data_IF_304428504761
#
_entry.id   IF_304428504761
#
_cell.length_a   1.000
_cell.length_b   1.000
_cell.length_c   1.000
_cell.angle_alpha   90.00
_cell.angle_beta   90.00
_cell.angle_gamma   90.00
#
_symmetry.space_group_name_H-M   'P 1'
#
loop_
_entity.id
_entity.type
_entity.pdbx_description
1 polymer ?
#
# COMPACT_ATOMS: atom_id res chain seq x y z
N UNK A 1 18.10 22.53 -23.16
CA UNK A 1 19.49 22.02 -23.36
C UNK A 1 20.17 21.82 -24.80
N UNK A 2 21.38 22.55 -25.26
CA UNK A 2 21.35 22.09 -26.21
C UNK A 2 22.37 21.19 -26.41
N UNK A 3 22.02 19.96 -27.60
CA UNK A 3 22.85 18.66 -27.41
C UNK A 3 23.71 18.78 -28.61
N UNK A 4 24.97 18.69 -28.17
CA UNK A 4 26.08 19.11 -29.18
C UNK A 4 26.26 18.40 -30.50
N UNK A 5 26.21 18.54 -31.68
CA UNK A 5 26.75 17.60 -32.62
C UNK A 5 27.34 16.11 -32.69
N UNK A 6 28.31 16.33 -31.86
CA UNK A 6 28.56 15.37 -31.54
C UNK A 6 28.02 14.23 -30.93
N UNK A 7 27.24 15.02 -30.06
CA UNK A 7 26.13 13.65 -29.01
C UNK A 7 25.24 13.13 -29.69
N UNK A 8 24.99 14.00 -30.89
CA UNK A 8 23.98 13.09 -31.82
C UNK A 8 24.72 11.98 -32.58
N UNK A 9 26.24 12.00 -33.13
CA UNK A 9 26.92 10.98 -33.39
C UNK A 9 26.99 10.20 -33.22
N UNK A 10 26.64 10.14 -31.82
CA UNK A 10 27.65 9.01 -31.05
C UNK A 10 25.98 7.66 -30.55
N UNK A 11 25.27 8.23 -30.59
CA UNK A 11 23.65 7.90 -30.26
C UNK A 11 23.18 7.26 -31.57
N UNK A 12 24.15 8.10 -32.69
CA UNK A 12 23.64 7.61 -33.92
C UNK A 12 23.84 6.28 -34.77
N UNK A 13 25.27 6.02 -33.97
CA UNK A 13 26.32 4.91 -34.28
C UNK A 13 26.12 4.08 -33.17
N UNK A 14 25.07 4.35 -32.55
CA UNK A 14 24.75 3.30 -31.29
C UNK A 14 23.53 2.27 -31.75
N UNK A 15 23.87 1.14 -31.49
CA UNK A 15 22.89 -0.34 -32.19
C UNK A 15 21.05 0.44 -31.99
N UNK A 16 20.88 0.54 -33.42
CA UNK A 16 19.49 1.25 -34.00
C UNK A 16 18.90 -0.26 -33.36
N UNK A 17 18.05 -0.32 -32.23
CA UNK A 17 16.77 -0.88 -31.97
C UNK A 17 15.42 -0.88 -33.21
N UNK A 18 15.13 -2.32 -32.95
CA UNK A 18 14.12 -2.13 -33.95
C UNK A 18 12.85 -1.37 -33.07
N UNK A 19 12.52 -0.46 -34.55
CA UNK A 19 11.08 0.67 -34.23
C UNK A 19 10.01 -0.34 -33.24
N UNK A 20 9.73 -1.58 -33.70
CA UNK A 20 8.56 -2.28 -33.17
C UNK A 20 8.84 -2.88 -31.98
N UNK A 21 10.07 -2.81 -31.49
CA UNK A 21 10.66 -3.15 -30.27
C UNK A 21 10.76 -2.08 -29.35
N UNK A 22 11.20 -1.13 -29.95
CA UNK A 22 10.98 0.28 -28.89
C UNK A 22 9.98 0.54 -28.52
N UNK A 23 9.07 0.97 -29.54
CA UNK A 23 7.48 1.17 -29.39
C UNK A 23 6.41 0.03 -28.26
N UNK A 24 6.68 -1.21 -28.69
CA UNK A 24 6.17 -1.91 -27.53
C UNK A 24 6.98 -1.88 -26.02
N UNK A 25 8.38 -1.75 -25.77
CA UNK A 25 9.07 -1.23 -24.76
C UNK A 25 8.16 -0.07 -24.37
N UNK A 26 8.11 1.10 -24.78
CA UNK A 26 7.83 1.71 -24.20
C UNK A 26 6.27 2.06 -23.87
N UNK A 27 5.61 1.27 -24.80
CA UNK A 27 4.37 1.34 -24.24
C UNK A 27 3.96 0.12 -23.14
N UNK A 28 4.97 -0.40 -23.14
CA UNK A 28 4.57 -1.80 -21.83
C UNK A 28 5.30 -0.87 -20.17
N UNK A 29 6.34 0.26 -20.20
CA UNK A 29 6.73 0.88 -19.35
C UNK A 29 5.39 2.07 -18.76
N UNK A 30 4.88 2.78 -20.28
CA UNK A 30 3.62 4.03 -20.10
C UNK A 30 2.96 3.23 -19.28
N UNK A 31 2.60 1.56 -19.39
CA UNK A 31 1.07 1.08 -18.98
C UNK A 31 1.98 0.65 -17.86
N UNK A 32 2.59 0.12 -17.27
CA UNK A 32 3.09 -0.30 -15.67
C UNK A 32 3.32 1.47 -14.86
N UNK A 33 3.76 2.48 -15.41
CA UNK A 33 3.81 3.65 -14.72
C UNK A 33 2.20 4.19 -14.71
N UNK A 34 1.40 4.00 -15.45
CA UNK A 34 -0.18 4.07 -15.05
C UNK A 34 -0.97 3.14 -14.05
N UNK A 35 -0.41 2.06 -14.33
CA UNK A 35 -1.15 0.81 -12.75
C UNK A 35 -0.49 1.38 -11.65
N UNK A 36 1.04 1.66 -11.63
CA UNK A 36 1.89 2.18 -10.06
C UNK A 36 1.17 3.46 -9.76
N UNK A 37 0.90 4.58 -10.44
CA UNK A 37 0.43 5.51 -10.31
C UNK A 37 -1.08 5.38 -9.42
N UNK A 38 -1.95 5.31 -10.48
CA UNK A 38 -3.06 4.51 -10.18
C UNK A 38 -3.68 4.15 -8.79
N UNK A 39 -2.57 3.01 -8.62
CA UNK A 39 -2.45 1.85 -8.23
C UNK A 39 -1.89 2.42 -6.12
N UNK A 40 -1.01 3.19 -6.50
CA UNK A 40 -0.70 3.06 -5.07
C UNK A 40 -0.94 4.62 -4.51
N UNK A 41 -1.95 5.45 -5.55
CA UNK A 41 -2.23 7.11 -5.15
C UNK A 41 -3.82 5.82 -4.24
N UNK A 42 -4.26 5.28 -4.89
CA UNK A 42 -5.37 4.44 -4.35
C UNK A 42 -5.17 3.63 -2.77
N UNK A 43 -4.23 3.34 -2.76
CA UNK A 43 -3.22 2.60 -1.57
C UNK A 43 -3.29 3.77 -0.75
N UNK A 44 -2.82 4.66 -0.65
CA UNK A 44 -3.08 5.97 -0.35
C UNK A 44 -4.26 6.82 0.34
N UNK A 45 -5.27 7.08 -0.37
CA UNK A 45 -6.33 7.39 -0.37
C UNK A 45 -7.34 6.27 0.36
N UNK A 46 -6.95 5.21 0.22
CA UNK A 46 -7.99 4.29 1.15
C UNK A 46 -6.97 4.42 2.40
N UNK A 47 -6.26 4.65 2.66
CA UNK A 47 -5.94 4.90 4.15
C UNK A 47 -6.29 6.35 5.06
N UNK A 48 -6.19 7.17 4.26
CA UNK A 48 -6.49 8.25 4.01
C UNK A 48 -8.11 8.62 4.12
N UNK A 49 -8.76 7.91 3.84
CA UNK A 49 -10.20 7.90 3.73
C UNK A 49 -11.17 7.23 4.62
N UNK A 50 -10.49 5.53 5.05
CA UNK A 50 -11.02 4.67 5.94
C UNK A 50 -10.14 5.17 7.34
N UNK A 51 -10.92 5.31 8.28
CA UNK A 51 -10.47 5.14 10.18
C UNK A 51 -9.82 3.89 10.07
N UNK A 52 -10.78 2.98 9.96
CA UNK A 52 -10.64 1.51 10.29
C UNK A 52 -9.38 1.12 9.92
N UNK A 53 -8.27 1.48 8.67
CA UNK A 53 -7.16 1.01 8.04
C UNK A 53 -6.27 2.30 8.68
N UNK A 54 -6.66 3.09 9.78
CA UNK A 54 -5.58 3.93 10.18
C UNK A 54 -4.32 3.07 11.50
N UNK A 55 -4.04 2.08 10.99
CA UNK A 55 -2.97 1.28 11.72
C UNK A 55 -1.75 1.94 11.80
N UNK A 56 -1.09 1.01 12.98
CA UNK A 56 0.16 1.44 12.75
C UNK A 56 1.05 1.35 11.31
N UNK A 57 0.57 0.02 11.31
CA UNK A 57 1.03 -0.69 10.07
C UNK A 57 1.32 -0.28 8.75
N UNK A 58 -0.43 -0.38 8.81
CA UNK A 58 -0.35 0.71 7.02
C UNK A 58 0.25 2.28 7.30
N UNK A 59 0.58 2.56 8.29
CA UNK A 59 1.47 3.95 7.60
C UNK A 59 2.94 3.43 7.03
N UNK A 60 3.48 2.14 7.57
CA UNK A 60 4.63 2.14 7.21
C UNK A 60 4.02 1.48 5.61
N UNK A 61 2.91 0.60 5.31
CA UNK A 61 2.20 0.46 3.79
C UNK A 61 2.25 2.22 2.97
N UNK A 62 1.85 3.08 3.16
CA UNK A 62 2.09 4.08 2.99
C UNK A 62 3.14 5.05 2.49
N UNK A 63 4.01 4.66 3.56
CA UNK A 63 5.45 4.99 3.22
C UNK A 63 6.06 4.07 1.81
N UNK A 64 5.53 2.72 1.95
CA UNK A 64 6.00 2.10 1.17
C UNK A 64 5.51 2.59 -0.44
N UNK A 65 4.18 3.05 -0.56
CA UNK A 65 3.40 3.45 -1.78
C UNK A 65 3.71 4.72 -2.13
N UNK A 66 4.60 5.48 -1.29
CA UNK A 66 5.18 6.93 -1.47
C UNK A 66 6.28 6.77 -2.38
N UNK A 67 7.32 5.61 -1.56
CA UNK A 67 8.73 5.36 -2.16
C UNK A 67 8.19 4.98 -4.23
N UNK A 68 7.44 3.81 -4.24
CA UNK A 68 7.18 3.70 -5.41
C UNK A 68 6.55 4.75 -5.98
N UNK A 69 5.74 5.47 -5.95
CA UNK A 69 5.02 6.89 -6.52
C UNK A 69 6.14 7.80 -6.78
N UNK A 70 7.66 7.99 -6.05
CA UNK A 70 8.60 8.53 -6.13
C UNK A 70 9.00 8.18 -7.68
N UNK A 71 9.24 6.50 -7.76
CA UNK A 71 9.77 6.03 -8.83
C UNK A 71 9.31 6.04 -9.74
N UNK A 72 7.69 6.21 -9.92
CA UNK A 72 6.83 7.09 -11.08
C UNK A 72 7.27 8.48 -11.40
N UNK A 73 7.42 8.86 -10.87
CA UNK A 73 7.44 10.09 -11.24
C UNK A 73 9.35 10.66 -11.46
N UNK A 74 9.86 10.42 -10.81
CA UNK A 74 11.12 10.58 -10.67
C UNK A 74 12.19 9.58 -11.58
N UNK A 75 11.61 8.51 -11.68
CA UNK A 75 12.61 7.01 -11.97
C UNK A 75 12.63 6.75 -13.85
N UNK A 76 10.76 6.75 -13.42
CA UNK A 76 10.14 6.27 -15.03
C UNK A 76 10.50 7.13 -16.19
N UNK A 77 10.11 8.43 -16.01
CA UNK A 77 10.22 9.38 -17.22
C UNK A 77 11.55 9.41 -17.97
N UNK A 78 12.89 9.02 -17.29
CA UNK A 78 14.29 9.20 -17.57
C UNK A 78 14.53 8.06 -18.58
N UNK A 79 13.60 6.53 -17.69
CA UNK A 79 13.30 5.01 -18.38
C UNK A 79 12.91 5.31 -19.54
N UNK A 80 12.13 5.80 -19.96
CA UNK A 80 10.83 5.85 -20.80
C UNK A 80 12.21 6.64 -22.30
N UNK A 81 12.21 7.82 -21.74
CA UNK A 81 13.22 8.91 -22.30
C UNK A 81 14.68 7.64 -22.79
N UNK A 82 15.06 7.11 -21.96
CA UNK A 82 16.11 5.97 -22.52
C UNK A 82 15.60 5.29 -23.50
N UNK A 83 14.35 4.51 -23.33
CA UNK A 83 13.68 3.69 -24.31
C UNK A 83 13.76 3.97 -25.42
N UNK A 84 13.00 4.99 -25.60
CA UNK A 84 12.60 5.91 -26.91
C UNK A 84 14.14 6.32 -27.55
N UNK A 85 14.96 6.77 -27.10
CA UNK A 85 16.18 6.82 -27.46
C UNK A 85 17.14 5.37 -27.97
N UNK A 86 16.66 4.55 -27.75
CA UNK A 86 17.26 3.40 -28.65
C UNK A 86 18.15 2.81 -27.38
N UNK A 87 17.95 3.06 -25.98
CA UNK A 87 19.04 2.83 -25.18
C UNK A 87 20.39 3.28 -25.15
N UNK A 88 20.14 4.77 -25.87
CA UNK A 88 21.31 6.07 -25.74
C UNK A 88 20.89 6.61 -24.55
N UNK A 89 21.51 6.98 -23.72
CA UNK A 89 21.78 8.51 -22.92
C UNK A 89 22.25 9.53 -23.59
N UNK A 90 21.61 10.70 -23.55
CA UNK A 90 22.03 11.93 -24.34
C UNK A 90 21.22 13.54 -23.38
N UNK A 91 20.77 13.57 -21.94
CA UNK A 91 20.85 14.30 -20.97
C UNK A 91 21.78 14.44 -20.19
N UNK A 92 22.64 14.03 -20.20
CA UNK A 92 24.60 14.42 -20.06
C UNK A 92 24.57 13.98 -18.60
N UNK A 93 25.74 14.12 -17.97
CA UNK A 93 26.03 13.69 -16.26
C UNK A 93 25.35 14.34 -15.51
N UNK A 94 24.77 15.22 -15.42
CA UNK A 94 23.97 16.01 -14.25
C UNK A 94 22.58 15.21 -13.95
N UNK A 95 21.67 14.99 -14.72
CA UNK A 95 20.63 13.94 -14.53
C UNK A 95 21.06 12.74 -14.40
N UNK A 96 21.68 12.17 -15.64
CA UNK A 96 22.39 10.64 -14.95
C UNK A 96 22.62 10.64 -13.37
N UNK A 97 23.43 10.90 -13.14
CA UNK A 97 23.62 11.23 -11.18
C UNK A 97 22.34 11.81 -10.30
N UNK A 98 21.30 12.25 -10.91
CA UNK A 98 20.22 12.32 -10.27
C UNK A 98 19.00 11.35 -10.55
N UNK A 99 19.19 10.67 -11.40
CA UNK A 99 18.47 9.47 -12.00
C UNK A 99 18.93 8.08 -10.87
N UNK A 100 20.34 8.03 -11.02
CA UNK A 100 20.72 7.03 -10.67
C UNK A 100 20.74 7.60 -8.65
N UNK A 101 21.01 8.25 -8.23
CA UNK A 101 20.62 8.93 -6.95
C UNK A 101 18.97 8.60 -6.47
N UNK A 102 18.22 9.10 -7.34
CA UNK A 102 16.67 8.55 -7.12
C UNK A 102 16.47 7.05 -7.11
N UNK A 103 17.10 6.64 -8.00
CA UNK A 103 16.99 4.57 -7.85
C UNK A 103 17.22 4.03 -6.81
N UNK A 104 18.69 4.82 -6.49
CA UNK A 104 18.90 4.24 -4.81
C UNK A 104 18.10 4.33 -3.97
N UNK A 105 17.76 5.79 -3.59
CA UNK A 105 16.95 5.97 -2.77
C UNK A 105 15.93 5.28 -2.08
N UNK A 106 14.96 5.59 -3.90
CA UNK A 106 14.16 4.64 -3.66
C UNK A 106 13.89 3.22 -3.16
N UNK A 107 15.08 2.27 -3.95
CA UNK A 107 14.88 0.92 -3.91
C UNK A 107 15.30 1.04 -2.66
N UNK A 108 16.41 1.62 -1.81
CA UNK A 108 16.67 1.37 -0.54
C UNK A 108 15.34 1.13 0.34
N UNK A 109 14.64 2.59 0.37
CA UNK A 109 13.24 2.99 0.97
C UNK A 109 12.54 2.11 0.77
N UNK A 110 12.07 1.54 -0.38
CA UNK A 110 10.92 0.50 -0.60
C UNK A 110 11.11 -1.01 0.72
N UNK A 111 12.34 -1.37 0.23
CA UNK A 111 12.94 -2.42 1.01
C UNK A 111 13.06 -2.77 2.40
N UNK A 112 13.15 -1.24 2.91
CA UNK A 112 13.49 -0.84 3.93
C UNK A 112 12.05 -0.73 4.59
N UNK A 113 11.35 0.11 4.39
CA UNK A 113 10.05 -0.06 4.37
C UNK A 113 9.38 -1.67 4.55
N UNK A 114 9.25 -2.55 3.71
CA UNK A 114 9.22 -4.15 3.93
C UNK A 114 9.84 -4.31 4.68
N UNK A 115 10.58 -4.17 5.53
CA UNK A 115 11.29 -4.88 6.64
C UNK A 115 10.82 -4.03 7.75
N UNK A 116 10.78 -3.07 7.42
CA UNK A 116 9.72 -2.30 9.51
C UNK A 116 8.38 -3.35 8.93
N UNK A 117 7.38 -3.16 7.84
CA UNK A 117 6.34 -3.81 7.54
C UNK A 117 6.41 -5.45 8.58
N UNK A 118 7.55 -6.13 8.28
CA UNK A 118 7.67 -7.34 8.63
C UNK A 118 8.09 -7.62 10.06
N UNK A 119 9.07 -6.38 10.73
CA UNK A 119 9.51 -6.08 12.30
C UNK A 119 7.99 -6.03 12.98
N UNK A 120 7.14 -5.06 12.69
CA UNK A 120 5.76 -4.53 13.30
C UNK A 120 4.94 -5.67 13.03
N UNK A 121 4.88 -6.45 11.97
CA UNK A 121 4.18 -7.75 12.00
C UNK A 121 4.52 -8.97 13.00
N UNK A 122 5.75 -9.19 13.16
CA UNK A 122 6.33 -10.20 14.23
C UNK A 122 6.18 -9.63 15.70
N UNK A 123 5.96 -8.38 16.43
CA UNK A 123 6.12 -7.94 17.17
C UNK A 123 4.36 -7.89 17.33
N UNK A 124 3.75 -7.67 16.29
CA UNK A 124 1.77 -7.64 16.77
C UNK A 124 1.33 -9.37 17.12
N UNK A 125 2.31 -10.56 16.45
CA UNK A 125 2.13 -11.10 16.36
C UNK A 125 2.48 -12.19 17.30
N UNK A 126 3.82 -12.04 18.10
CA UNK A 126 4.82 -12.63 18.87
C UNK A 126 3.84 -11.73 20.61
N UNK A 127 3.89 -10.77 20.37
CA UNK A 127 3.43 -9.67 21.25
C UNK A 127 2.26 -9.40 21.14
N UNK A 128 0.72 -9.90 21.39
CA UNK A 128 -0.99 -9.40 21.04
C UNK A 128 -0.95 -8.29 21.88
N UNK A 129 -0.79 -8.22 23.32
CA UNK A 129 -1.10 -8.03 24.96
C UNK A 129 -0.73 -6.59 24.97
N UNK A 130 1.10 -6.41 24.68
CA UNK A 130 1.83 -5.48 24.81
C UNK A 130 2.25 -4.84 23.57
N UNK A 131 1.95 -5.23 22.15
CA UNK A 131 1.90 -4.89 21.23
C UNK A 131 1.33 -3.02 20.91
N UNK A 132 0.30 -2.44 21.32
CA UNK A 132 0.32 -1.03 21.32
C UNK A 132 0.58 -0.64 22.21
N UNK A 133 1.65 -0.64 22.83
CA UNK A 133 2.01 -0.06 24.32
C UNK A 133 3.78 -0.09 23.62
N UNK A 134 3.79 -0.96 22.54
CA UNK A 134 5.45 -1.65 21.95
C UNK A 134 5.41 -0.08 20.72
N UNK A 135 4.50 -0.64 20.25
CA UNK A 135 4.32 0.19 18.73
C UNK A 135 3.86 1.10 18.46
N UNK A 136 3.51 2.34 18.69
CA UNK A 136 2.65 3.87 19.07
C UNK A 136 2.80 4.14 17.18
N UNK A 137 2.42 4.94 17.15
CA UNK A 137 1.81 6.12 16.20
C UNK A 137 3.46 6.99 16.07
N UNK A 138 3.83 7.81 17.32
CA UNK A 138 4.93 8.73 17.02
C UNK A 138 6.66 7.85 16.84
N UNK A 139 6.35 6.38 17.58
CA UNK A 139 7.58 5.50 17.10
C UNK A 139 7.53 5.17 15.58
N UNK A 140 6.23 5.37 14.86
CA UNK A 140 6.17 4.53 13.86
C UNK A 140 6.71 5.66 12.58
N UNK A 141 5.96 6.80 12.95
CA UNK A 141 6.51 8.30 11.95
C UNK A 141 8.47 8.57 11.61
N UNK A 142 8.87 8.16 13.42
CA UNK A 142 10.12 8.19 13.85
C UNK A 142 10.77 7.13 12.92
N UNK A 143 10.32 5.78 12.77
CA UNK A 143 11.06 4.92 12.34
C UNK A 143 10.87 5.47 10.78
N UNK A 144 9.56 5.47 10.45
CA UNK A 144 10.05 5.64 8.93
C UNK A 144 10.79 6.69 8.15
N UNK A 145 10.91 7.77 8.97
CA UNK A 145 12.04 9.23 9.14
C UNK A 145 13.09 8.25 8.82
N UNK A 146 13.48 7.67 9.41
CA UNK A 146 14.67 6.94 9.48
C UNK A 146 15.12 6.19 8.45
N UNK A 147 13.86 5.70 8.18
CA UNK A 147 14.48 4.76 7.05
C UNK A 147 14.21 5.83 5.53
N UNK A 148 13.73 6.77 5.56
CA UNK A 148 13.85 7.89 4.50
C UNK A 148 15.35 8.43 4.46
N UNK A 149 15.63 8.74 5.68
CA UNK A 149 17.26 9.33 5.59
C UNK A 149 18.33 8.47 6.20
N UNK A 150 17.97 7.38 6.19
CA UNK A 150 19.02 6.02 5.84
C UNK A 150 18.89 6.27 4.04
N UNK A 151 18.34 5.73 3.43
CA UNK A 151 18.26 5.78 2.19
C UNK A 151 18.76 6.62 1.04
N UNK A 152 18.52 7.93 1.90
CA UNK A 152 19.23 9.17 0.95
C UNK A 152 20.54 9.24 1.97
N UNK A 153 20.64 9.06 3.15
CA UNK A 153 22.28 8.96 3.17
C UNK A 153 23.25 8.12 2.59
N UNK A 154 22.87 6.77 2.96
CA UNK A 154 23.51 5.19 1.15
C UNK A 154 23.27 6.42 0.24
N UNK A 155 22.52 6.70 -0.52
CA UNK A 155 22.89 7.33 -2.06
C UNK A 155 23.29 8.40 -1.89
N UNK A 156 23.12 9.17 -0.95
CA UNK A 156 24.48 10.67 -0.90
C UNK A 156 25.64 9.96 -1.01
N UNK A 157 26.17 9.08 -0.56
CA UNK A 157 27.44 8.68 -0.61
C UNK A 157 27.97 8.49 -1.87
N UNK A 158 27.37 8.54 -3.33
CA UNK A 158 27.57 7.93 -4.12
C UNK A 158 28.36 9.11 -4.69
N UNK A 159 27.60 10.54 -4.03
CA UNK A 159 28.52 11.93 -4.31
C UNK A 159 29.84 12.44 -3.78
N UNK A 160 30.66 11.39 -2.62
CA UNK A 160 31.77 11.72 -2.12
C UNK A 160 33.12 11.82 -2.57
N UNK A 161 33.15 11.59 -3.87
CA UNK A 161 34.17 11.02 -4.96
C UNK A 161 34.19 9.57 -5.70
N UNK A 162 35.02 9.04 -6.22
CA UNK A 162 35.00 7.79 -6.58
C UNK A 162 35.58 7.00 -5.28
N UNK A 163 34.53 5.87 -5.04
CA UNK A 163 35.25 5.13 -4.16
C UNK A 163 36.32 4.19 -5.10
N UNK A 164 36.31 4.05 -6.18
CA UNK A 164 37.41 2.88 -7.13
C UNK A 164 38.18 3.77 -7.81
N UNK A 165 39.17 3.37 -7.98
CA UNK A 165 40.37 4.09 -9.36
C UNK A 165 39.48 4.74 -10.46
N UNK A 166 38.86 3.53 -11.20
CA UNK A 166 38.44 4.20 -12.22
C UNK A 166 37.10 4.58 -12.33
N UNK A 167 36.35 5.23 -10.99
CA UNK A 167 34.84 5.30 -10.62
C UNK A 167 34.48 6.64 -11.19
N UNK A 168 34.64 6.90 -12.70
CA UNK A 168 34.21 7.57 -13.36
C UNK A 168 32.74 7.97 -13.77
N UNK A 169 31.88 8.96 -13.76
CA UNK A 169 30.39 9.03 -14.16
C UNK A 169 30.20 8.93 -16.07
N UNK A 170 29.84 8.18 -16.76
CA UNK A 170 29.74 8.15 -17.87
C UNK A 170 28.30 7.99 -18.39
N UNK A 171 27.80 8.99 -19.20
CA UNK A 171 26.63 9.57 -19.65
C UNK A 171 26.37 8.94 -20.99
N UNK A 172 27.48 8.49 -21.94
CA UNK A 172 27.30 8.59 -23.26
C UNK A 172 28.35 7.41 -23.78
N UNK A 173 27.50 5.96 -24.29
CA UNK A 173 26.20 6.11 -24.63
C UNK A 173 25.31 5.88 -23.72
N UNK A 174 25.11 5.49 -22.35
CA UNK A 174 24.84 4.56 -21.77
C UNK A 174 25.23 5.65 -20.13
N UNK A 175 24.10 5.66 -19.47
CA UNK A 175 23.87 6.64 -18.28
C UNK A 175 24.61 5.05 -17.15
N UNK A 176 25.87 5.35 -16.48
CA UNK A 176 26.29 4.92 -15.32
C UNK A 176 27.51 5.20 -14.89
N UNK A 177 28.09 4.42 -13.65
CA UNK A 177 29.19 5.39 -12.77
C UNK A 177 29.75 4.06 -12.46
N UNK A 178 31.14 4.03 -13.14
CA UNK A 178 32.21 2.85 -12.47
C UNK A 178 32.80 2.55 -11.42
N UNK A 179 31.69 2.21 -10.47
CA UNK A 179 32.39 2.42 -8.90
C UNK A 179 31.96 1.19 -8.28
N UNK A 180 33.00 0.48 -8.65
CA UNK A 180 32.56 -1.15 -8.19
C UNK A 180 32.60 -0.95 -6.15
N UNK A 181 33.66 -0.58 -6.04
CA UNK A 181 33.65 -0.86 -4.88
C UNK A 181 32.19 0.64 -3.43
N UNK A 182 31.90 1.29 -4.07
CA UNK A 182 30.30 1.81 -3.89
C UNK A 182 29.12 1.21 -4.34
N UNK A 183 29.25 0.54 -5.23
CA UNK A 183 27.99 0.13 -5.49
C UNK A 183 28.14 -1.40 -4.89
N UNK A 184 29.22 -2.08 -4.55
CA UNK A 184 29.33 -3.15 -3.94
C UNK A 184 28.65 -2.99 -2.15
N UNK A 185 29.44 -1.63 -1.66
CA UNK A 185 28.84 -1.32 -0.62
C UNK A 185 27.26 -1.17 -0.29
N UNK A 186 26.55 -0.14 -1.09
CA UNK A 186 25.59 -0.18 -1.56
C UNK A 186 24.42 -1.08 -1.52
N UNK A 187 24.90 -2.02 -2.64
CA UNK A 187 23.69 -3.53 -2.95
C UNK A 187 24.09 -4.17 -1.07
N UNK A 188 25.39 -4.19 -0.57
CA UNK A 188 25.22 -5.15 0.60
C UNK A 188 24.66 -4.05 1.29
N UNK A 189 24.23 -3.20 1.87
CA UNK A 189 23.52 -2.60 2.82
C UNK A 189 22.28 -1.61 2.40
N UNK A 190 22.08 -1.54 1.64
CA UNK A 190 21.05 -1.04 1.63
C UNK A 190 19.98 -2.05 0.29
N UNK A 191 20.34 -3.36 0.21
CA UNK A 191 19.39 -4.58 -0.52
C UNK A 191 19.98 -5.71 0.31
N UNK A 192 21.17 -6.45 0.23
CA UNK A 192 21.12 -7.81 0.63
C UNK A 192 21.23 -7.76 2.66
N UNK A 193 21.19 -6.58 3.31
CA UNK A 193 21.18 -6.86 4.51
C UNK A 193 19.63 -6.68 5.17
N UNK A 194 19.05 -5.31 4.53
CA UNK A 194 17.52 -5.52 4.87
C UNK A 194 16.90 -7.02 4.11
N UNK A 195 17.09 -7.42 3.55
CA UNK A 195 17.06 -8.69 2.66
C UNK A 195 16.88 -9.75 3.90
N UNK A 196 17.80 -9.75 4.38
CA UNK A 196 18.64 -11.18 5.46
C UNK A 196 17.36 -10.91 6.64
N UNK A 197 17.26 -9.66 7.16
CA UNK A 197 16.47 -8.91 7.93
C UNK A 197 14.77 -9.68 7.49
N UNK A 198 14.43 -9.20 6.90
CA UNK A 198 13.07 -9.49 6.28
C UNK A 198 12.85 -11.07 6.16
N UNK A 199 13.68 -11.55 5.69
CA UNK A 199 13.44 -13.30 5.84
C UNK A 199 13.35 -13.96 6.60
N UNK A 200 14.81 -13.18 7.81
CA UNK A 200 14.50 -13.84 9.16
C UNK A 200 13.02 -13.40 9.96
N UNK A 201 12.55 -12.21 9.86
CA UNK A 201 11.35 -11.98 10.28
C UNK A 201 10.03 -12.56 9.85
N UNK A 202 9.94 -12.62 8.42
CA UNK A 202 9.34 -13.55 7.83
C UNK A 202 8.79 -14.68 8.56
N UNK A 203 10.41 -15.86 8.55
CA UNK A 203 10.18 -16.85 9.09
C UNK A 203 9.69 -17.00 10.60
N UNK A 204 9.95 -16.21 11.45
CA UNK A 204 9.73 -15.98 12.62
C UNK A 204 7.80 -15.88 12.97
N UNK A 205 7.39 -15.08 11.77
CA UNK A 205 5.75 -14.91 11.59
C UNK A 205 5.79 -15.98 11.25
N UNK A 206 6.24 -16.63 10.22
CA UNK A 206 5.22 -17.89 9.74
C UNK A 206 5.30 -19.17 10.68
N UNK A 207 6.37 -19.16 11.77
CA UNK A 207 6.61 -20.06 12.62
C UNK A 207 5.86 -19.92 13.83
N UNK A 208 5.60 -18.56 14.25
CA UNK A 208 4.52 -18.41 15.09
C UNK A 208 2.80 -18.48 14.54
N UNK A 209 2.97 -18.03 13.28
CA UNK A 209 1.96 -18.09 12.39
C UNK A 209 1.16 -19.43 12.61
N UNK A 210 1.73 -20.38 12.32
CA UNK A 210 1.83 -21.96 12.41
C UNK A 210 1.44 -22.29 13.42
N UNK A 211 2.21 -22.10 14.26
CA UNK A 211 2.09 -22.68 15.85
C UNK A 211 0.59 -22.11 16.60
N UNK A 212 0.19 -20.63 15.86
CA UNK A 212 -1.37 -20.51 16.75
C UNK A 212 -2.43 -21.08 15.35
N UNK A 213 -2.31 -21.71 14.51
CA UNK A 213 -3.10 -22.02 13.74
C UNK A 213 -3.28 -23.72 13.99
N UNK A 214 -2.41 -23.95 14.57
CA UNK A 214 -2.41 -25.49 14.70
C UNK A 214 -3.15 -25.52 15.96
N UNK A 215 -2.65 -24.60 17.33
CA UNK A 215 -3.30 -24.48 18.43
C UNK A 215 -4.84 -24.13 18.14
N UNK A 216 -5.64 -23.42 17.70
CA UNK A 216 -6.75 -23.19 16.79
C UNK A 216 -7.37 -24.58 16.42
N UNK A 217 -7.17 -25.57 15.48
CA UNK A 217 -7.17 -26.45 14.92
C UNK A 217 -8.30 -27.38 16.18
N UNK A 218 -6.40 -27.43 17.43
CA UNK A 218 -6.86 -28.19 18.69
C UNK A 218 -7.89 -28.13 18.95
N UNK A 219 -8.03 -27.14 19.40
CA UNK A 219 -9.29 -26.81 19.92
C UNK A 219 -10.81 -26.26 19.76
N UNK A 220 -10.55 -26.47 18.26
CA UNK A 220 -12.15 -26.64 17.25
C UNK A 220 -12.09 -28.16 17.50
N UNK A 221 -11.52 -28.95 17.35
CA UNK A 221 -12.00 -30.42 17.26
C UNK A 221 -12.25 -31.08 19.00
N UNK A 222 -11.36 -30.22 19.75
CA UNK A 222 -11.77 -30.30 21.53
C UNK A 222 -13.14 -29.64 21.72
N UNK A 223 -13.63 -28.62 21.12
CA UNK A 223 -14.85 -27.79 20.86
C UNK A 223 -16.04 -28.66 20.26
N UNK A 224 -15.62 -29.43 19.59
CA UNK A 224 -16.63 -30.25 18.77
C UNK A 224 -16.71 -31.43 19.36
N UNK A 225 -16.15 -32.22 20.17
CA UNK A 225 -15.97 -33.39 21.04
C UNK A 225 -16.91 -32.56 22.58
N UNK A 226 -16.75 -31.84 23.14
CA UNK A 226 -17.34 -31.16 23.98
C UNK A 226 -18.92 -31.15 24.11
N UNK A 227 -18.94 -30.27 22.98
CA UNK A 227 -20.54 -29.87 22.59
C UNK A 227 -21.00 -31.50 22.16
N UNK A 228 -20.61 -32.70 21.90
CA UNK A 228 -21.17 -33.88 21.63
C UNK A 228 -21.82 -34.89 23.15
N UNK A 229 -20.31 -34.05 24.13
CA UNK A 229 -20.76 -35.06 24.83
C UNK A 229 -21.60 -34.87 25.84
N UNK A 230 -21.87 -33.24 25.84
CA UNK A 230 -22.77 -32.06 26.62
C UNK A 230 -24.25 -32.18 26.22
N UNK A 231 -24.73 -32.79 25.42
CA UNK A 231 -25.57 -32.98 24.77
C UNK A 231 -26.17 -34.08 24.69
N UNK A 232 -25.31 -35.02 25.69
CA UNK A 232 -25.97 -36.44 25.53
C UNK A 232 -26.02 -36.47 27.54
N UNK A 233 -25.17 -35.78 28.21
CA UNK A 233 -25.85 -35.51 29.50
C UNK A 233 -26.86 -35.06 29.79
N UNK A 234 -27.22 -33.81 29.04
CA UNK A 234 -28.13 -32.41 29.35
C UNK A 234 -29.58 -33.63 29.06
N UNK A 235 -29.80 -34.71 28.41
CA UNK A 235 -30.82 -35.23 28.32
C UNK A 235 -31.29 -36.13 29.38
N UNK A 236 -30.15 -36.39 30.34
CA UNK A 236 -30.68 -37.76 31.60
C UNK A 236 -31.18 -36.49 32.65
N UNK A 237 -30.42 -35.47 32.90
CA UNK A 237 -30.85 -35.03 34.34
C UNK A 237 -31.78 -33.33 34.05
N UNK A 238 -33.30 -33.58 34.00
CA UNK A 238 -33.30 -32.02 34.01
C UNK A 238 -33.77 -30.79 35.31
N UNK A 239 -32.70 -31.02 35.92
CA UNK A 239 -32.73 -30.18 37.33
C UNK A 239 -31.37 -29.58 37.10
N UNK A 240 -31.54 -28.06 37.50
CA UNK A 240 -30.95 -27.17 37.54
C UNK A 240 -29.83 -26.68 37.28
N UNK A 241 -29.40 -25.68 36.93
CA UNK A 241 -28.27 -24.32 37.03
C UNK A 241 -28.04 -23.49 36.31
N UNK A 242 -29.54 -22.22 35.71
CA UNK A 242 -29.40 -21.52 35.26
C UNK A 242 -28.08 -20.10 34.81
N UNK A 243 -27.26 -19.79 36.61
CA UNK A 243 -25.99 -19.24 36.64
C UNK A 243 -25.19 -19.92 36.14
N UNK A 244 -24.69 -21.27 36.01
CA UNK A 244 -24.05 -21.69 35.54
C UNK A 244 -23.56 -21.71 34.07
N UNK A 245 -24.84 -22.20 33.25
CA UNK A 245 -24.83 -21.60 31.70
C UNK A 245 -24.85 -20.25 31.37
N UNK A 246 -24.93 -18.76 32.31
CA UNK A 246 -24.62 -18.17 31.59
C UNK A 246 -23.38 -17.40 31.74
N UNK A 247 -22.16 -17.94 32.52
CA UNK A 247 -20.86 -17.83 32.72
C UNK A 247 -20.24 -19.32 31.76
N UNK A 248 -20.28 -19.68 31.20
CA UNK A 248 -19.86 -20.94 30.25
C UNK A 248 -20.27 -20.17 28.82
N UNK A 249 -21.46 -19.62 28.39
CA UNK A 249 -21.84 -18.91 27.66
C UNK A 249 -20.96 -17.79 27.69
N UNK A 250 -20.72 -17.14 28.66
CA UNK A 250 -19.93 -16.32 28.11
C UNK A 250 -18.47 -16.13 28.08
N UNK A 251 -18.11 -17.58 28.18
CA UNK A 251 -16.44 -17.75 28.16
C UNK A 251 -16.14 -18.32 26.73
N UNK A 252 -17.46 -19.25 26.15
CA UNK A 252 -17.44 -19.59 24.96
C UNK A 252 -17.56 -18.23 23.92
N UNK A 253 -18.16 -17.35 24.47
CA UNK A 253 -17.95 -15.82 22.92
C UNK A 253 -16.87 -15.08 23.39
N UNK A 254 -16.16 -15.08 24.42
CA UNK A 254 -14.71 -14.47 24.29
C UNK A 254 -13.81 -15.72 23.75
N UNK A 255 -13.79 -16.84 23.83
CA UNK A 255 -12.57 -17.85 23.37
C UNK A 255 -13.03 -18.03 21.38
N UNK A 256 -14.25 -17.85 21.18
CA UNK A 256 -15.17 -17.07 19.78
C UNK A 256 -14.14 -16.24 19.23
N UNK A 257 -14.58 -14.68 19.90
CA UNK A 257 -13.86 -13.39 19.74
C UNK A 257 -12.32 -14.08 19.44
N UNK A 258 -11.84 -14.53 20.41
CA UNK A 258 -10.30 -14.60 20.10
C UNK A 258 -9.70 -14.99 19.18
N UNK A 259 -10.61 -16.82 18.86
CA UNK A 259 -10.34 -17.07 17.56
C UNK A 259 -10.57 -16.67 16.80
N UNK A 260 -11.32 -16.01 16.68
CA UNK A 260 -11.73 -14.96 15.13
C UNK A 260 -10.93 -14.07 15.02
N UNK A 261 -10.42 -13.39 15.65
CA UNK A 261 -8.89 -12.26 15.61
C UNK A 261 -7.90 -12.87 15.27
N UNK A 262 -7.64 -14.23 15.62
CA UNK A 262 -6.27 -14.82 15.88
C UNK A 262 -6.49 -15.30 14.34
N UNK A 263 -7.66 -15.17 13.08
CA UNK A 263 -8.01 -16.38 11.81
C UNK A 263 -7.73 -14.94 11.32
N UNK A 264 -8.42 -14.01 11.40
CA UNK A 264 -7.92 -12.19 10.66
C UNK A 264 -6.36 -12.11 10.94
N UNK A 265 -5.92 -12.03 11.89
CA UNK A 265 -4.53 -11.85 11.71
C UNK A 265 -3.90 -12.89 10.97
N UNK A 266 -3.74 -14.34 10.63
CA UNK A 266 -3.61 -14.90 10.00
C UNK A 266 -3.56 -14.68 8.51
N UNK A 267 -4.83 -14.35 8.29
CA UNK A 267 -4.88 -13.98 6.82
C UNK A 267 -4.50 -12.19 6.46
N UNK A 268 -4.04 -11.94 7.55
CA UNK A 268 -3.35 -10.64 7.15
C UNK A 268 -1.96 -10.37 6.82
N UNK A 269 -1.23 -12.17 7.56
CA UNK A 269 -0.08 -12.48 7.40
C UNK A 269 0.40 -12.88 6.37
N UNK A 270 -0.35 -13.76 5.50
CA UNK A 270 -1.01 -14.56 4.27
C UNK A 270 -0.15 -13.26 3.33
N UNK A 271 -1.36 -12.23 3.20
CA UNK A 271 -0.89 -11.12 1.80
C UNK A 271 0.54 -10.40 2.15
N UNK A 272 1.20 -10.11 3.24
CA UNK A 272 2.31 -9.26 3.72
C UNK A 272 3.04 -10.66 3.29
N UNK A 273 3.25 -11.71 3.29
CA UNK A 273 4.35 -12.94 2.74
C UNK A 273 4.73 -12.89 1.06
N UNK A 274 2.62 -12.87 0.58
CA UNK A 274 3.19 -12.67 -1.42
C UNK A 274 3.60 -11.29 -1.16
N UNK A 275 3.77 -10.36 -0.48
CA UNK A 275 4.03 -8.85 -0.75
C UNK A 275 5.59 -9.06 -1.10
N UNK A 276 6.25 -10.11 0.22
CA UNK A 276 7.28 -10.26 0.79
C UNK A 276 8.37 -11.20 -0.48
N UNK A 277 7.53 -12.19 -1.15
CA UNK A 277 7.94 -12.78 -2.13
C UNK A 277 8.07 -12.70 -2.99
N UNK A 278 7.03 -12.17 -4.17
CA UNK A 278 7.05 -10.83 -4.51
C UNK A 278 8.31 -10.14 -4.90
N UNK A 279 8.53 -8.85 -3.68
CA UNK A 279 9.37 -8.64 -3.90
C UNK A 279 10.71 -9.41 -4.25
N UNK A 280 11.12 -10.09 -3.45
CA UNK A 280 12.44 -10.85 -3.36
C UNK A 280 12.58 -11.44 -4.94
N UNK A 281 11.87 -11.90 -5.25
CA UNK A 281 11.92 -12.57 -6.81
C UNK A 281 11.93 -11.32 -7.84
N UNK A 282 11.62 -10.38 -7.94
CA UNK A 282 11.26 -9.22 -8.43
C UNK A 282 12.53 -8.34 -8.79
N UNK A 283 13.42 -8.63 -7.29
CA UNK A 283 14.39 -8.05 -6.72
C UNK A 283 16.34 -8.26 -6.78
N UNK A 284 16.02 -9.59 -6.42
CA UNK A 284 16.94 -10.51 -6.13
C UNK A 284 17.72 -10.57 -7.56
N UNK A 285 17.57 -10.94 -8.47
CA UNK A 285 17.89 -11.16 -9.44
C UNK A 285 18.17 -10.27 -10.56
N UNK A 286 18.16 -9.09 -10.14
CA UNK A 286 18.41 -7.62 -10.42
C UNK A 286 20.03 -7.50 -9.54
N UNK A 287 20.12 -7.81 -8.33
CA UNK A 287 21.11 -6.97 -7.86
C UNK A 287 22.04 -7.87 -8.03
N UNK A 288 21.83 -9.56 -8.04
CA UNK A 288 23.20 -10.32 -8.27
C UNK A 288 24.12 -10.07 -9.75
N UNK A 289 22.86 -9.61 -10.52
CA UNK A 289 23.19 -9.28 -12.06
C UNK A 289 24.28 -8.41 -11.98
N UNK A 290 23.91 -7.22 -11.41
CA UNK A 290 24.08 -5.99 -10.65
C UNK A 290 25.60 -5.93 -10.37
N UNK A 291 25.76 -6.92 -8.93
CA UNK A 291 26.40 -7.44 -8.88
C UNK A 291 28.01 -8.37 -9.53
N UNK A 292 27.66 -8.65 -10.31
CA UNK A 292 28.48 -9.69 -11.30
C UNK A 292 28.78 -8.67 -12.30
N UNK A 293 28.44 -7.50 -13.20
CA UNK A 293 28.69 -6.95 -13.66
C UNK A 293 29.75 -5.95 -13.45
N UNK A 294 29.75 -5.93 -11.80
CA UNK A 294 30.91 -4.93 -11.52
C UNK A 294 32.22 -5.59 -11.48
N UNK A 295 32.41 -6.66 -11.38
CA UNK A 295 33.72 -7.95 -10.65
C UNK A 295 33.64 -8.37 -11.99
N UNK A 296 32.76 -8.85 -13.25
CA UNK A 296 33.09 -9.94 -14.17
C UNK A 296 31.91 -9.36 -15.52
N UNK A 297 32.21 -8.28 -15.96
CA UNK A 297 31.33 -8.05 -17.14
C UNK A 297 31.41 -8.77 -18.41
N UNK A 298 32.34 -9.54 -18.33
CA UNK A 298 32.54 -10.64 -19.24
C UNK A 298 31.69 -11.64 -19.29
N UNK A 299 31.37 -11.88 -17.63
CA UNK A 299 30.15 -13.24 -17.04
C UNK A 299 29.29 -12.90 -17.88
N UNK A 300 28.90 -11.73 -18.28
CA UNK A 300 27.40 -11.34 -19.16
C UNK A 300 27.61 -10.93 -20.13
N UNK A 301 27.97 -10.06 -20.92
CA UNK A 301 28.54 -9.63 -22.24
C UNK A 301 29.19 -10.49 -23.01
N UNK A 302 29.77 -11.66 -22.82
CA UNK A 302 30.59 -12.28 -23.67
C UNK A 302 30.01 -13.13 -24.29
N UNK A 303 29.67 -12.96 -25.47
CA UNK A 303 29.10 -14.26 -26.44
C UNK A 303 29.62 -15.46 -26.68
N UNK A 304 30.36 -15.66 -25.89
CA UNK A 304 31.76 -16.59 -25.81
C UNK A 304 30.79 -17.43 -24.59
N UNK A 305 30.34 -17.24 -23.46
CA UNK A 305 30.19 -17.51 -22.42
C UNK A 305 28.40 -17.58 -22.58
N UNK A 306 27.63 -16.29 -22.90
CA UNK A 306 26.23 -16.34 -22.90
C UNK A 306 25.93 -15.73 -24.55
N UNK A 307 24.99 -16.45 -24.73
CA UNK A 307 24.41 -16.52 -26.11
C UNK A 307 23.15 -15.00 -26.27
N UNK A 308 23.60 -14.96 -27.40
CA UNK A 308 23.03 -13.05 -27.41
C UNK A 308 21.61 -13.35 -27.23
N UNK A 309 20.86 -14.38 -27.11
CA UNK A 309 19.37 -14.85 -27.20
C UNK A 309 19.47 -14.72 -25.53
N UNK A 310 20.19 -15.71 -24.85
CA UNK A 310 20.29 -15.18 -23.46
C UNK A 310 20.35 -13.87 -22.58
N UNK A 311 21.28 -12.89 -23.19
CA UNK A 311 21.76 -11.67 -22.60
C UNK A 311 20.36 -11.10 -22.72
N UNK A 312 19.82 -10.87 -24.00
CA UNK A 312 18.91 -10.44 -24.35
C UNK A 312 17.14 -10.48 -23.46
N UNK A 313 17.49 -11.99 -23.39
CA UNK A 313 15.91 -12.88 -22.35
C UNK A 313 16.45 -12.26 -20.76
N UNK A 314 17.43 -12.18 -20.09
CA UNK A 314 18.68 -12.39 -18.55
C UNK A 314 18.01 -10.72 -18.51
N UNK A 315 18.51 -9.72 -19.53
CA UNK A 315 18.41 -8.04 -19.42
C UNK A 315 17.31 -7.87 -19.23
N UNK A 316 16.44 -8.56 -20.65
CA UNK A 316 14.73 -8.15 -20.51
C UNK A 316 13.74 -8.39 -18.69
N UNK A 317 14.12 -9.55 -19.22
CA UNK A 317 13.58 -10.07 -17.89
C UNK A 317 13.73 -9.87 -16.46
N UNK A 318 14.91 -9.85 -15.77
CA UNK A 318 15.68 -9.95 -14.64
C UNK A 318 16.15 -8.31 -14.27
N UNK A 319 16.63 -7.66 -15.35
CA UNK A 319 17.58 -6.06 -15.70
C UNK A 319 16.18 -5.44 -15.61
N UNK A 320 15.06 -5.44 -16.64
CA UNK A 320 14.39 -4.33 -17.37
C UNK A 320 12.79 -4.89 -16.66
N UNK A 321 12.36 -5.42 -17.20
CA UNK A 321 10.78 -5.96 -16.60
C UNK A 321 10.31 -6.19 -14.88
N UNK A 322 10.91 -7.35 -14.51
CA UNK A 322 10.79 -7.50 -13.32
C UNK A 322 10.53 -6.82 -11.80
N UNK A 323 11.73 -5.55 -11.74
CA UNK A 323 12.65 -4.95 -11.34
C UNK A 323 10.62 -3.39 -11.35
N UNK A 324 10.26 -3.67 -12.51
CA UNK A 324 9.62 -2.82 -12.99
C UNK A 324 7.93 -2.72 -12.27
N UNK A 325 7.88 -4.44 -12.72
CA UNK A 325 6.28 -4.77 -11.87
C UNK A 325 6.50 -4.79 -10.47
N UNK A 326 7.37 -4.62 -9.27
CA UNK A 326 7.50 -4.53 -8.28
C UNK A 326 6.62 -3.62 -7.76
N UNK A 327 6.70 -2.22 -7.98
CA UNK A 327 5.59 -1.27 -7.26
C UNK A 327 4.80 -1.62 -7.58
N UNK A 328 4.36 -1.81 -8.99
CA UNK A 328 2.86 -2.05 -9.85
C UNK A 328 1.69 -3.13 -8.94
N UNK A 329 2.68 -4.16 -8.21
CA UNK A 329 2.25 -5.03 -8.07
C UNK A 329 1.25 -5.26 -6.74
N UNK A 330 1.98 -4.14 -6.05
CA UNK A 330 1.81 -4.13 -4.29
C UNK A 330 0.14 -3.64 -3.94
N UNK A 331 -0.40 -2.98 -5.27
CA UNK A 331 -2.10 -2.68 -4.55
C UNK A 331 -3.09 -3.90 -5.82
N UNK A 332 -2.16 -4.92 -6.48
CA UNK A 332 -2.97 -5.71 -6.68
C UNK A 332 -2.83 -6.70 -5.74
N UNK A 333 -1.59 -7.00 -5.17
CA UNK A 333 -1.55 -7.62 -3.82
C UNK A 333 -2.52 -7.43 -2.76
N UNK A 334 -2.73 -6.15 -2.21
CA UNK A 334 -3.50 -5.41 -1.35
C UNK A 334 -5.65 -5.34 -1.90
N UNK A 335 -5.77 -5.32 -3.08
CA UNK A 335 -6.72 -5.93 -3.92
C UNK A 335 -7.35 -7.02 -3.72
N UNK A 336 -6.46 -7.90 -3.82
CA UNK A 336 -6.72 -9.40 -3.71
C UNK A 336 -6.64 -10.20 -2.49
N UNK A 337 -5.99 -10.16 -1.35
CA UNK A 337 -5.93 -10.83 -0.85
C UNK A 337 -6.28 -9.86 0.39
N UNK A 338 -6.03 -8.88 1.13
CA UNK A 338 -6.74 -7.84 2.03
C UNK A 338 -8.39 -7.30 1.67
N UNK A 339 -9.06 -8.13 2.48
CA UNK A 339 -10.66 -7.98 2.69
C UNK A 339 -11.00 -6.25 2.78
N UNK A 340 -10.12 -5.71 3.55
CA UNK A 340 -10.46 -3.87 4.15
C UNK A 340 -10.03 -3.37 3.23
N UNK A 341 -9.06 -3.37 2.17
CA UNK A 341 -8.55 -2.70 1.34
C UNK A 341 -9.66 -2.96 -0.16
N UNK A 342 -9.56 -4.25 -0.19
CA UNK A 342 -10.73 -4.65 -1.31
C UNK A 342 -12.35 -3.67 -1.53
N UNK A 343 -12.49 -4.02 -0.35
CA UNK A 343 -14.09 -3.03 0.09
C UNK A 343 -13.16 -1.52 0.10
N UNK A 344 -12.24 -0.78 0.66
CA UNK A 344 -11.88 0.73 0.03
C UNK A 344 -11.73 0.98 -1.05
N UNK A 345 -11.27 0.11 -1.48
CA UNK A 345 -10.41 0.47 -2.91
C UNK A 345 -12.19 0.52 -4.25
N UNK A 346 -12.22 -0.44 -3.99
CA UNK A 346 -14.29 -0.57 -4.37
C UNK A 346 -15.43 0.21 -4.15
N UNK A 347 -15.26 1.09 -3.12
CA UNK A 347 -16.03 2.16 -2.25
C UNK A 347 -15.21 3.68 -2.97
N UNK A 348 -14.24 3.80 -2.89
CA UNK A 348 -13.31 4.82 -3.86
C UNK A 348 -13.44 5.19 -5.07
N UNK A 349 -13.64 4.04 -5.89
CA UNK A 349 -13.71 3.74 -7.39
C UNK A 349 -15.21 4.10 -7.87
N UNK A 350 -16.33 3.32 -6.84
CA UNK A 350 -17.77 3.78 -7.17
C UNK A 350 -17.82 4.99 -7.11
N UNK A 351 -17.08 5.68 -5.86
CA UNK A 351 -17.58 7.37 -5.61
C UNK A 351 -17.03 8.16 -7.20
N UNK A 352 -15.76 8.04 -7.59
CA UNK A 352 -14.92 8.25 -8.30
C UNK A 352 -16.28 8.16 -9.90
N UNK A 353 -16.21 7.06 -10.31
CA UNK A 353 -17.61 6.72 -11.33
C UNK A 353 -18.60 7.49 -11.32
N UNK A 354 -19.42 7.77 -9.59
CA UNK A 354 -20.13 8.61 -9.64
C UNK A 354 -20.01 10.19 -10.02
N UNK A 355 -18.68 10.79 -9.13
CA UNK A 355 -18.63 12.06 -9.69
C UNK A 355 -18.58 12.17 -11.33
N UNK A 356 -17.62 11.36 -11.88
CA UNK A 356 -17.50 11.77 -13.43
C UNK A 356 -18.54 11.43 -14.09
N UNK A 357 -19.89 10.51 -13.55
CA UNK A 357 -21.06 10.59 -14.27
C UNK A 357 -21.87 12.21 -13.79
N UNK A 358 -21.67 12.57 -12.88
CA UNK A 358 -22.28 14.08 -12.45
C UNK A 358 -21.57 15.10 -13.09
N UNK A 359 -20.06 14.80 -13.03
CA UNK A 359 -19.62 16.27 -14.23
C UNK A 359 -20.23 16.13 -15.38
N UNK A 360 -20.04 14.89 -16.74
CA UNK A 360 -20.92 14.88 -17.89
C UNK A 360 -22.16 14.95 -18.04
N UNK A 361 -23.15 15.25 -16.68
CA UNK A 361 -24.11 15.77 -16.77
C UNK A 361 -24.96 16.84 -16.49
N UNK A 362 -23.49 17.56 -15.38
CA UNK A 362 -23.89 19.38 -15.57
C UNK A 362 -23.38 19.76 -16.96
N UNK A 363 -22.41 19.24 -17.88
CA UNK A 363 -22.53 19.74 -19.02
C UNK A 363 -23.26 19.40 -20.44
N UNK A 364 -24.31 18.91 -20.18
CA UNK A 364 -25.18 18.43 -21.03
C UNK A 364 -27.00 19.59 -20.46
N UNK A 365 -26.62 19.99 -19.40
CA UNK A 365 -28.15 20.99 -19.03
C UNK A 365 -27.50 22.47 -18.73
N UNK A 366 -26.84 22.94 -19.26
CA UNK A 366 -26.35 24.57 -19.30
C UNK A 366 -26.67 25.48 -20.38
N UNK A 367 -27.59 24.37 -21.20
CA UNK A 367 -28.56 24.84 -21.99
C UNK A 367 -29.77 24.67 -22.05
N UNK A 368 -30.78 24.99 -20.85
CA UNK A 368 -31.65 25.11 -20.19
C UNK A 368 -32.78 25.84 -19.43
N UNK A 369 -32.69 26.71 -19.04
CA UNK A 369 -33.48 27.01 -17.65
C UNK A 369 -32.87 27.71 -16.36
N UNK A 370 -33.14 28.83 -16.01
CA UNK A 370 -34.12 30.00 -15.46
C UNK A 370 -33.61 29.50 -14.02
N UNK A 371 -33.29 30.10 -12.81
CA UNK A 371 -33.16 30.64 -11.95
C UNK A 371 -34.54 30.50 -11.04
N UNK A 372 -34.99 29.72 -9.88
CA UNK A 372 -35.95 29.64 -8.77
C UNK A 372 -35.33 29.58 -7.57
N UNK A 373 -35.43 30.49 -6.55
CA UNK A 373 -34.80 30.36 -4.85
C UNK A 373 -35.77 29.65 -4.11
N UNK A 374 -35.58 28.32 -4.86
CA UNK A 374 -36.34 27.43 -3.52
C UNK A 374 -35.63 25.82 -3.65
N UNK A 375 -34.16 26.04 -3.96
CA UNK A 375 -33.36 24.34 -3.60
C UNK A 375 -32.42 24.29 -2.57
N UNK A 376 -31.97 25.82 -1.87
CA UNK A 376 -31.31 26.37 -0.83
C UNK A 376 -31.83 25.04 0.56
N UNK A 377 -32.54 24.59 0.45
CA UNK A 377 -33.25 24.24 2.13
C UNK A 377 -33.19 22.81 1.93
N UNK A 378 -32.96 22.55 0.87
CA UNK A 378 -32.93 20.70 0.53
C UNK A 378 -31.57 19.99 0.77
N UNK A 379 -30.68 21.23 0.14
CA UNK A 379 -29.45 21.17 0.13
C UNK A 379 -28.79 21.07 1.92
N UNK A 380 -29.02 21.88 2.83
CA UNK A 380 -28.69 21.92 3.91
C UNK A 380 -28.89 20.95 4.74
N UNK A 381 -30.34 20.18 4.37
CA UNK A 381 -30.75 18.92 5.41
C UNK A 381 -30.38 17.85 5.07
N UNK A 382 -29.82 17.53 3.99
CA UNK A 382 -28.81 16.28 3.56
C UNK A 382 -27.70 16.55 3.74
N UNK A 383 -26.91 17.70 4.10
CA UNK A 383 -25.58 18.13 4.23
C UNK A 383 -25.74 17.15 6.05
N UNK A 384 -26.41 17.74 6.99
CA UNK A 384 -26.96 17.32 8.41
C UNK A 384 -26.91 15.75 8.50
N UNK A 385 -27.70 15.44 7.64
CA UNK A 385 -27.41 13.91 7.72
C UNK A 385 -26.08 13.17 7.42
N UNK A 386 -25.87 13.95 6.50
CA UNK A 386 -24.20 13.17 5.98
C UNK A 386 -23.40 12.93 6.95
N UNK A 387 -23.64 13.72 7.56
CA UNK A 387 -22.01 14.66 8.71
C UNK A 387 -22.24 13.30 10.28
N UNK A 388 -23.38 12.89 10.30
CA UNK A 388 -23.10 12.16 12.00
C UNK A 388 -22.14 12.32 12.79
N UNK A 389 -22.74 13.59 13.33
CA UNK A 389 -22.12 14.30 14.48
C UNK A 389 -23.25 14.19 15.41
N UNK A 390 -22.47 13.17 16.44
CA UNK A 390 -22.81 13.07 17.87
C UNK A 390 -22.76 14.04 18.47
N UNK A 391 -23.53 15.01 18.12
CA UNK A 391 -23.50 16.23 19.41
C UNK A 391 -24.56 16.80 20.87
N UNK A 392 -23.76 15.35 21.64
CA UNK A 392 -24.65 15.06 22.91
C UNK A 392 -23.23 15.75 23.99
N UNK A 393 -22.00 15.95 23.36
CA UNK A 393 -20.48 16.52 24.72
C UNK A 393 -19.93 17.41 24.23
N UNK A 394 -20.21 18.32 23.32
CA UNK A 394 -19.87 19.73 23.63
C UNK A 394 -20.48 21.19 23.68
N UNK A 395 -21.81 21.23 24.14
CA UNK A 395 -22.68 22.26 24.10
C UNK A 395 -22.42 22.44 25.55
N UNK A 396 -22.16 22.29 26.57
CA UNK A 396 -21.61 23.02 27.58
C UNK A 396 -20.20 23.38 27.61
N UNK A 397 -19.42 24.13 26.25
CA UNK A 397 -18.67 25.25 26.26
C UNK A 397 -18.54 26.34 25.66
N UNK A 398 -19.72 26.32 24.86
CA UNK A 398 -20.04 27.84 24.24
C UNK A 398 -20.97 28.79 24.52
N UNK A 399 -21.49 28.78 25.48
CA UNK A 399 -22.33 30.06 26.20
C UNK A 399 -21.27 30.88 27.07
N UNK A 400 -21.69 31.91 27.06
CA UNK A 400 -21.05 33.45 28.07
C UNK A 400 -22.22 32.96 29.31
N UNK A 401 -20.91 32.86 30.08
CA UNK A 401 -21.53 33.58 31.64
C UNK A 401 -22.38 35.13 31.34
N UNK A 402 -23.38 34.75 31.52
CA UNK A 402 -24.13 35.76 32.06
C UNK A 402 -25.46 35.69 31.83
N UNK A 403 -26.70 34.66 31.63
CA UNK A 403 -27.99 34.73 31.81
C UNK A 403 -28.32 33.81 32.59
N UNK A 404 -28.16 33.53 33.66
CA UNK A 404 -29.23 32.95 34.70
C UNK A 404 -29.77 33.80 35.83
N UNK A 405 -30.35 34.67 35.63
CA UNK A 405 -31.66 34.86 36.46
C UNK A 405 -32.83 35.20 35.71
N UNK A 406 -33.76 34.07 36.36
CA UNK A 406 -35.55 33.61 36.22
C UNK A 406 -35.37 32.43 35.58
N UNK A 407 -35.81 31.51 36.22
CA UNK A 407 -36.24 30.29 35.86
C UNK A 407 -37.58 30.38 35.11
N UNK A 408 -37.42 29.31 33.63
CA UNK A 408 -38.57 29.11 32.80
C UNK A 408 -37.79 28.32 31.90
N UNK A 409 -38.06 27.15 31.74
CA UNK A 409 -37.70 25.85 30.87
C UNK A 409 -38.72 25.72 29.49
N UNK A 410 -38.57 25.72 28.70
CA UNK A 410 -39.41 25.32 27.69
C UNK A 410 -39.73 24.58 27.47
N UNK A 411 -40.83 23.96 27.42
CA UNK A 411 -40.77 22.27 27.10
C UNK A 411 -41.41 22.24 25.67
N UNK A 412 -40.44 21.30 24.89
CA UNK A 412 -40.77 20.72 23.62
C UNK A 412 -41.09 19.35 23.31
N UNK A 413 -42.34 19.44 23.07
CA UNK A 413 -43.11 18.52 22.48
C UNK A 413 -42.88 17.76 21.34
N UNK A 414 -43.03 16.35 21.25
CA UNK A 414 -42.62 15.14 20.09
C UNK A 414 -43.80 14.90 19.40
N UNK A 415 -44.03 15.26 18.10
CA UNK A 415 -44.81 14.34 17.40
C UNK A 415 -45.06 13.04 16.77
N UNK A 416 -44.67 11.78 17.44
CA UNK A 416 -44.60 11.21 16.47
C UNK A 416 -45.91 10.96 15.54
N UNK A 417 -45.76 9.86 13.90
CA UNK A 417 -46.26 9.63 13.23
C UNK A 417 -45.83 8.36 13.03
N UNK A 418 -46.63 7.19 13.51
CA UNK A 418 -46.92 5.98 13.09
C UNK A 418 -47.96 6.17 12.04
N UNK A 419 -48.13 5.20 10.90
CA UNK A 419 -49.06 4.92 10.08
C UNK A 419 -50.00 3.59 10.34
N UNK A 420 -51.35 3.65 10.35
CA UNK A 420 -51.94 2.36 10.57
C UNK A 420 -53.54 2.96 10.08
N UNK A 421 -53.80 2.16 9.17
CA UNK A 421 -54.90 2.64 8.47
C UNK A 421 -56.37 2.62 9.05
N UNK A 422 -57.44 3.50 8.16
CA UNK A 422 -58.54 2.97 8.70
C UNK A 422 -59.82 3.15 7.10
N UNK A 423 -60.08 2.50 6.65
CA UNK A 423 -61.51 2.23 6.28
C UNK A 423 -63.01 2.43 5.98
N UNK A 424 -63.82 3.02 5.35
CA UNK A 424 -64.83 3.28 5.50
C UNK A 424 -65.90 4.23 6.33
N UNK A 425 -67.01 4.57 5.10
CA UNK A 425 -68.31 5.06 5.96
C UNK A 425 -68.56 6.03 6.85
N UNK A 426 -69.42 7.76 6.48
CA UNK A 426 -70.99 7.55 5.70
C UNK A 426 -71.53 8.53 6.05
N UNK A 427 -72.28 8.79 4.78
CA UNK A 427 -73.39 9.51 5.57
C UNK A 427 -73.85 11.54 4.81
N UNK A 428 -74.61 11.45 4.10
CA UNK A 428 -75.58 12.74 3.58
C UNK A 428 -75.00 14.15 3.48
N UNK A 429 -75.84 14.61 2.23
CA UNK A 429 -76.42 15.35 1.92
C UNK A 429 -76.44 16.03 0.91
N UNK A 430 -77.67 16.38 -0.26
CA UNK A 430 -77.79 17.81 -1.03
C UNK A 430 -76.63 16.74 -2.69
#
# INVERSE_FOLDING_TARGET
>A
MVVNNTTLTRCETHIKYDIVSTIAQASFVIFILLLDVCGNCLVCGAILTYRRLRTVTNYFIVSLAVSDLLVAGLSMPFRIHHTLHSMCWDLGISVCEFWIFVDLVCCSASICNLSMVSVDRFLALSHPLTYLSIMTKRRAFIAIALVWAYSVFIAALSFTGPWSPDGSMTSIPACHKKDKYYYTFAITVSFFLPMIILVINYSLVFRVALVQARKLRLLSNHSNFDTAESSEFVSLNGGTRQQDRQSVASIGRIDRRQRKSIVRELKATKTLAIVVGTFIICWVPFFVIMLIVQFCPECVYDKSILNETAQKAIGTVFVYVLPLLNSAVNPIIYSSFNTDFRRAFRDILFRLCMLSRRSGRSDIHVGARSMNDLDLDNATMATVQALNINTTKDYKKLLPNNVYKNGNTPKIVIHEVNSENQDEEMVANE
#
